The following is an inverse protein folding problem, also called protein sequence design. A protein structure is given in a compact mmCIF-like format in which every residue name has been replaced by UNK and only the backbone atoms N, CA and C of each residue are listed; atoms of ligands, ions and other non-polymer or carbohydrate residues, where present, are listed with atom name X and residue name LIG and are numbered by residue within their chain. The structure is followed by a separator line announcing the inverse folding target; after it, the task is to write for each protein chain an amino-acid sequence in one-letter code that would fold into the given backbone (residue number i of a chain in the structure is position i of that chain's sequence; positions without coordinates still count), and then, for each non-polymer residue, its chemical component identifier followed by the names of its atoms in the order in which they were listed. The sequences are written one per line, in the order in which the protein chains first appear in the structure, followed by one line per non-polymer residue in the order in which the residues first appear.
data_IF_430502778356
#
_entry.id   IF_430502778356
#
_cell.length_a   1.000
_cell.length_b   1.000
_cell.length_c   1.000
_cell.angle_alpha   90.00
_cell.angle_beta   90.00
_cell.angle_gamma   90.00
#
_symmetry.space_group_name_H-M   'P 1'
#
loop_
_entity.id
_entity.type
_entity.pdbx_description
1 polymer ?
#
# COMPACT_ATOMS: atom_id res chain seq x y z
N UNK A 1 -9.94 21.78 2.44
CA UNK A 1 -8.58 20.14 2.38
C UNK A 1 -8.01 19.89 1.35
N UNK A 2 -6.78 19.42 1.59
CA UNK A 2 -5.50 18.68 0.57
C UNK A 2 -6.58 18.24 -0.96
N UNK A 3 -5.82 18.78 -2.28
CA UNK A 3 -6.39 18.90 -3.05
C UNK A 3 -5.77 17.77 -3.88
N UNK A 4 -4.84 17.25 -3.31
CA UNK A 4 -3.99 15.88 -4.34
C UNK A 4 -4.34 14.67 -2.97
N UNK A 5 -4.98 14.90 -1.49
CA UNK A 5 -4.80 13.74 -1.04
C UNK A 5 -6.29 13.19 -1.22
N UNK A 6 -6.54 11.73 -0.65
CA UNK A 6 -8.14 11.16 -0.78
C UNK A 6 -8.68 12.16 -0.36
N UNK A 7 -9.90 12.09 -0.51
CA UNK A 7 -11.17 12.98 0.28
C UNK A 7 -12.29 11.97 0.55
N UNK A 8 -12.15 11.54 1.99
CA UNK A 8 -13.30 9.97 2.20
C UNK A 8 -14.35 11.04 2.81
N UNK A 9 -15.70 10.66 2.56
CA UNK A 9 -17.09 10.87 3.22
C UNK A 9 -17.51 10.00 3.63
N UNK A 10 -17.92 9.65 5.16
CA UNK A 10 -18.95 8.94 5.36
C UNK A 10 -20.67 9.81 4.80
N UNK A 11 -21.22 8.97 3.96
CA UNK A 11 -22.59 9.56 3.42
C UNK A 11 -23.33 8.52 3.70
N UNK A 12 -23.23 7.27 5.01
CA UNK A 12 -24.12 7.15 5.36
C UNK A 12 -25.87 7.35 6.14
N UNK A 13 -25.59 8.58 6.59
CA UNK A 13 -26.42 9.19 7.00
C UNK A 13 -27.10 10.15 6.58
N UNK A 14 -27.15 10.80 5.20
CA UNK A 14 -27.81 10.46 4.00
C UNK A 14 -28.31 10.20 3.27
N UNK A 15 -28.12 8.75 3.40
CA UNK A 15 -28.49 7.95 2.30
C UNK A 15 -30.43 7.60 2.21
N UNK A 16 -30.88 7.76 0.96
CA UNK A 16 -32.27 7.43 1.15
C UNK A 16 -32.62 6.10 2.03
N UNK A 17 -33.69 5.62 1.59
CA UNK A 17 -34.47 4.43 2.09
C UNK A 17 -34.05 3.50 0.97
N UNK A 18 -34.35 2.05 1.38
CA UNK A 18 -33.81 0.93 0.02
C UNK A 18 -34.68 0.95 -1.01
N UNK A 19 -34.34 1.61 -2.09
CA UNK A 19 -35.06 1.57 -3.07
C UNK A 19 -35.29 2.58 -4.17
N UNK A 20 -34.68 3.35 -2.94
CA UNK A 20 -35.23 5.14 -3.44
C UNK A 20 -33.75 5.45 -4.19
N UNK A 21 -33.66 6.54 -4.97
CA UNK A 21 -32.40 7.00 -5.79
C UNK A 21 -31.53 8.02 -4.65
N UNK A 22 -29.96 7.93 -5.07
CA UNK A 22 -29.37 9.02 -3.86
C UNK A 22 -28.85 9.52 -5.41
N UNK A 23 -28.54 11.09 -5.54
CA UNK A 23 -28.35 12.02 -5.76
C UNK A 23 -26.50 12.39 -5.34
N UNK A 24 -25.41 12.44 -6.01
CA UNK A 24 -23.75 13.16 -5.25
C UNK A 24 -23.28 13.91 -6.33
N UNK A 25 -23.58 14.95 -5.83
CA UNK A 25 -23.20 16.65 -6.51
C UNK A 25 -21.47 16.29 -5.60
N UNK A 26 -20.75 16.94 -6.82
CA UNK A 26 -19.29 17.30 -6.03
C UNK A 26 -19.10 18.58 -6.57
N UNK A 27 -18.60 19.67 -5.89
CA UNK A 27 -18.62 21.10 -6.27
C UNK A 27 -16.81 20.97 -6.20
N UNK A 28 -15.82 21.48 -7.55
CA UNK A 28 -14.84 21.47 -7.70
C UNK A 28 -14.19 23.09 -7.97
N UNK A 29 -13.07 23.91 -6.99
CA UNK A 29 -13.28 25.15 -6.72
C UNK A 29 -11.69 24.87 -8.04
N UNK A 30 -11.50 26.08 -9.13
CA UNK A 30 -10.22 25.73 -9.86
C UNK A 30 -9.53 26.67 -9.02
N UNK A 31 -9.78 27.25 -8.06
CA UNK A 31 -8.82 28.09 -7.38
C UNK A 31 -9.23 27.66 -5.81
N UNK A 32 -8.22 27.03 -4.87
CA UNK A 32 -8.37 27.67 -2.94
C UNK A 32 -7.57 28.20 -2.41
N UNK A 33 -7.83 28.65 -1.10
CA UNK A 33 -6.71 29.37 -0.41
C UNK A 33 -5.23 29.19 -0.68
N UNK A 34 -4.95 27.38 -0.46
CA UNK A 34 -3.80 27.06 -0.61
C UNK A 34 -3.27 27.21 -1.98
N UNK A 35 -3.92 27.00 -2.89
CA UNK A 35 -3.65 27.66 -4.21
C UNK A 35 -2.72 28.93 -4.65
N UNK A 36 -2.36 29.84 -3.86
CA UNK A 36 -2.09 31.14 -3.34
C UNK A 36 -1.11 31.16 -2.69
N UNK A 37 -0.80 29.82 -1.67
CA UNK A 37 0.29 29.69 -0.88
C UNK A 37 1.04 28.82 -0.90
N UNK A 38 0.87 27.47 -1.62
CA UNK A 38 1.61 26.59 -2.31
C UNK A 38 1.65 26.77 -4.01
N UNK A 39 2.65 26.64 -4.39
CA UNK A 39 3.44 27.22 -5.98
C UNK A 39 4.63 26.18 -5.64
N UNK A 40 4.10 24.97 -6.01
CA UNK A 40 5.00 23.70 -6.96
C UNK A 40 5.45 23.74 -8.35
N UNK A 41 6.71 23.57 -8.30
CA UNK A 41 7.04 23.47 -10.27
C UNK A 41 6.09 22.49 -11.07
N UNK A 42 4.48 22.59 -10.97
CA UNK A 42 3.90 22.11 -11.73
C UNK A 42 3.07 23.18 -12.15
N UNK A 43 2.18 22.30 -13.70
CA UNK A 43 0.74 23.18 -13.82
C UNK A 43 -0.17 22.95 -12.92
N UNK A 44 -1.17 24.17 -12.89
CA UNK A 44 -1.94 24.03 -11.56
C UNK A 44 -3.52 23.94 -12.84
N UNK A 45 -3.28 22.85 -12.92
CA UNK A 45 -5.02 22.01 -13.66
C UNK A 45 -6.41 21.48 -12.95
N UNK A 46 -7.34 22.57 -12.97
CA UNK A 46 -8.43 22.05 -11.87
C UNK A 46 -8.84 20.79 -12.37
N UNK A 47 -9.49 19.98 -11.56
CA UNK A 47 -10.57 19.20 -11.88
C UNK A 47 -10.51 17.93 -11.22
N UNK A 48 -11.82 17.19 -11.50
CA UNK A 48 -11.29 15.97 -10.97
C UNK A 48 -10.60 14.68 -11.42
N UNK A 49 -9.15 14.27 -11.66
CA UNK A 49 -8.14 13.70 -11.92
C UNK A 49 -8.24 12.47 -11.11
N UNK A 50 -8.74 11.85 -10.29
CA UNK A 50 -8.38 10.04 -10.07
C UNK A 50 -10.22 9.91 -9.78
N UNK A 51 -10.21 8.78 -9.57
CA UNK A 51 -12.05 8.10 -9.66
C UNK A 51 -11.86 8.73 -8.34
N UNK A 52 -13.86 9.06 -8.50
CA UNK A 52 -14.75 8.57 -7.72
C UNK A 52 -15.01 7.70 -7.50
N UNK A 53 -15.18 6.93 -6.11
CA UNK A 53 -15.82 5.76 -6.08
C UNK A 53 -16.50 5.74 -5.01
N UNK A 54 -17.84 5.16 -4.68
CA UNK A 54 -18.91 5.12 -4.02
C UNK A 54 -18.38 3.32 -3.38
N UNK A 55 -18.12 3.22 -1.97
CA UNK A 55 -17.83 2.10 -1.40
C UNK A 55 -18.59 1.84 -0.23
N UNK A 56 -19.24 0.48 -0.53
CA UNK A 56 -19.90 -0.39 0.90
C UNK A 56 -18.95 -0.94 1.67
N UNK A 57 -18.71 -0.94 3.13
CA UNK A 57 -17.90 -1.27 4.02
C UNK A 57 -18.81 -1.75 4.95
N UNK A 58 -18.29 -2.88 6.11
CA UNK A 58 -19.56 -3.49 7.28
C UNK A 58 -18.94 -2.61 8.20
N UNK A 59 -20.19 -2.79 9.07
CA UNK A 59 -20.03 -2.04 9.80
C UNK A 59 -19.00 -2.14 11.10
N UNK A 60 -17.93 -3.43 11.36
CA UNK A 60 -16.89 -3.93 12.08
C UNK A 60 -15.89 -4.25 10.53
N UNK A 61 -15.18 -3.43 10.55
CA UNK A 61 -14.23 -3.11 9.00
C UNK A 61 -12.83 -2.91 9.93
N UNK A 62 -11.80 -3.77 8.85
CA UNK A 62 -10.73 -3.12 9.22
C UNK A 62 -10.75 -2.08 8.43
N UNK A 63 -10.27 -1.08 8.80
CA UNK A 63 -9.95 0.62 8.69
C UNK A 63 -8.86 0.92 7.81
N UNK A 64 -7.55 0.64 8.57
CA UNK A 64 -5.98 0.49 7.68
C UNK A 64 -5.11 -0.52 8.15
N UNK A 65 -4.20 -1.17 7.40
CA UNK A 65 -3.81 -2.16 7.26
C UNK A 65 -1.85 -1.63 6.83
N UNK A 66 -1.27 -1.98 7.76
CA UNK A 66 -0.17 -1.70 7.85
C UNK A 66 0.98 -3.12 7.51
N UNK A 67 1.69 -3.64 6.66
CA UNK A 67 2.25 -4.76 6.32
C UNK A 67 4.16 -4.40 6.07
N UNK A 68 4.58 -4.87 6.83
CA UNK A 68 6.30 -4.23 6.95
C UNK A 68 7.04 -5.56 6.77
N UNK A 69 7.61 -5.58 5.76
CA UNK A 69 8.30 -6.87 5.79
C UNK A 69 9.76 -6.55 6.61
N UNK A 70 10.23 -8.09 7.06
CA UNK A 70 11.86 -7.61 7.91
C UNK A 70 11.93 -8.80 7.43
N UNK A 71 13.85 -8.69 7.78
CA UNK A 71 14.77 -10.01 7.30
C UNK A 71 15.68 -9.44 8.21
N UNK A 72 16.33 -11.01 8.53
CA UNK A 72 17.51 -10.86 9.25
C UNK A 72 18.62 -10.83 8.64
N UNK A 73 19.60 -10.74 9.75
CA UNK A 73 21.17 -9.60 8.88
C UNK A 73 21.81 -10.63 8.12
N UNK A 74 21.74 -12.08 7.81
CA UNK A 74 21.89 -13.11 6.37
C UNK A 74 20.94 -12.68 5.67
N UNK A 75 19.87 -12.72 5.27
CA UNK A 75 19.08 -12.13 4.24
C UNK A 75 17.90 -13.09 3.72
N UNK A 76 18.02 -14.37 4.87
CA UNK A 76 17.59 -15.95 4.26
C UNK A 76 16.11 -15.80 4.97
N UNK A 77 15.85 -15.06 6.34
CA UNK A 77 14.64 -15.84 7.05
C UNK A 77 14.03 -14.10 6.88
N UNK A 78 12.87 -14.58 6.15
CA UNK A 78 11.62 -13.16 6.57
C UNK A 78 10.37 -13.11 7.12
N UNK A 79 10.35 -12.33 7.56
CA UNK A 79 8.86 -11.88 9.00
C UNK A 79 8.03 -10.72 7.98
N UNK A 80 6.84 -10.58 8.23
CA UNK A 80 6.14 -9.67 7.92
C UNK A 80 5.08 -8.88 9.40
N UNK A 81 5.67 -8.12 9.57
CA UNK A 81 5.13 -7.54 10.69
C UNK A 81 3.82 -6.72 10.17
N UNK A 82 2.83 -7.20 10.79
CA UNK A 82 1.32 -6.90 10.60
C UNK A 82 0.67 -5.77 11.65
N UNK A 83 0.41 -4.69 11.32
CA UNK A 83 -0.71 -3.95 12.01
C UNK A 83 -1.94 -3.43 11.70
N UNK A 84 -3.16 -3.90 12.15
CA UNK A 84 -4.72 -3.81 11.46
C UNK A 84 -5.24 -2.98 12.25
N UNK A 85 -5.63 -1.66 11.94
CA UNK A 85 -6.93 -1.04 12.75
C UNK A 85 -8.12 -1.55 12.63
N UNK A 86 -8.86 -1.92 13.72
CA UNK A 86 -10.05 -2.34 13.79
C UNK A 86 -10.50 -1.28 14.11
N UNK A 87 -11.72 -1.00 13.51
CA UNK A 87 -13.02 0.25 14.00
C UNK A 87 -14.57 -0.80 13.40
N UNK A 88 -15.00 -0.16 14.60
CA UNK A 88 -16.02 -1.26 15.39
C UNK A 88 -17.53 0.56 15.07
N UNK A 89 -17.95 0.53 13.55
CA UNK A 89 -19.24 1.52 13.73
C UNK A 89 -20.37 1.16 14.55
N UNK A 90 -20.29 -0.34 14.86
CA UNK A 90 -21.98 -0.12 15.29
C UNK A 90 -22.40 0.28 16.45
N UNK A 91 -23.58 -0.15 16.64
CA UNK A 91 -24.55 0.45 18.04
C UNK A 91 -23.94 -0.13 19.08
N UNK A 92 -23.15 -1.22 19.07
CA UNK A 92 -23.16 -2.16 20.11
C UNK A 92 -21.45 -2.61 20.53
N UNK A 93 -21.29 -3.13 21.69
CA UNK A 93 -19.88 -3.75 21.91
C UNK A 93 -19.10 -5.01 21.03
N UNK A 94 -18.09 -5.19 20.59
CA UNK A 94 -17.90 -6.67 20.18
C UNK A 94 -17.24 -7.27 20.42
N UNK A 95 -17.00 -8.82 20.51
CA UNK A 95 -16.08 -9.74 21.02
C UNK A 95 -16.02 -11.02 20.28
N UNK A 96 -14.43 -11.37 20.46
CA UNK A 96 -14.30 -12.36 19.98
C UNK A 96 -13.95 -12.57 18.51
N UNK A 97 -13.70 -11.45 17.87
CA UNK A 97 -13.14 -10.59 16.40
C UNK A 97 -11.95 -11.21 16.30
N UNK A 98 -11.58 -11.75 14.91
CA UNK A 98 -10.45 -12.38 14.66
C UNK A 98 -9.59 -11.83 13.30
N UNK A 99 -8.16 -11.87 12.65
CA UNK A 99 -8.25 -11.74 11.77
C UNK A 99 -7.56 -12.50 11.10
N UNK A 100 -7.41 -13.38 9.91
CA UNK A 100 -6.69 -14.47 9.77
C UNK A 100 -6.20 -14.42 8.69
N UNK A 101 -4.73 -14.07 8.05
CA UNK A 101 -3.67 -13.92 7.23
C UNK A 101 -3.15 -15.06 6.78
N UNK A 102 -3.25 -14.61 5.16
CA UNK A 102 -2.23 -15.99 4.47
C UNK A 102 -1.94 -14.95 3.43
N UNK A 103 -0.50 -15.25 2.73
CA UNK A 103 0.46 -14.74 2.01
C UNK A 103 0.37 -16.05 0.71
N UNK A 104 0.07 -14.84 -0.82
CA UNK A 104 0.43 -15.66 -1.82
C UNK A 104 1.11 -15.19 -2.48
N UNK A 105 1.62 -16.14 -3.16
CA UNK A 105 2.96 -15.61 -4.56
C UNK A 105 2.13 -15.10 -5.40
N UNK A 106 2.59 -13.95 -5.93
CA UNK A 106 2.33 -13.60 -7.51
C UNK A 106 3.01 -13.86 -8.37
N UNK A 107 3.01 -14.87 -9.02
CA UNK A 107 3.63 -15.24 -10.55
C UNK A 107 4.11 -13.73 -11.57
N UNK A 108 5.74 -13.43 -11.43
CA UNK A 108 5.74 -12.46 -12.32
C UNK A 108 4.74 -12.15 -13.20
N UNK A 109 4.67 -10.90 -14.55
CA UNK A 109 4.09 -10.58 -15.62
C UNK A 109 2.45 -11.19 -15.48
N UNK A 110 2.02 -12.15 -14.36
CA UNK A 110 0.62 -12.68 -14.64
C UNK A 110 -0.33 -12.36 -13.48
N UNK A 111 -1.48 -12.52 -13.30
CA UNK A 111 -2.86 -12.42 -12.75
C UNK A 111 -2.40 -13.56 -11.75
N UNK A 112 -1.49 -15.10 -12.05
CA UNK A 112 -1.70 -15.86 -11.54
C UNK A 112 -1.08 -15.81 -9.94
N UNK A 113 -1.55 -16.38 -8.77
CA UNK A 113 -1.38 -16.47 -7.58
C UNK A 113 -1.39 -17.77 -7.06
N UNK A 114 -0.39 -18.35 -6.08
CA UNK A 114 -0.26 -19.29 -5.71
C UNK A 114 -0.19 -19.10 -4.06
N UNK A 115 -1.19 -19.96 -3.09
CA UNK A 115 -0.92 -20.12 -1.21
C UNK A 115 0.29 -20.41 -1.02
N UNK A 116 0.89 -20.17 -0.43
CA UNK A 116 2.28 -20.50 0.72
C UNK A 116 1.43 -21.17 1.50
N UNK A 117 1.81 -22.41 1.14
CA UNK A 117 0.98 -23.40 2.62
C UNK A 117 1.81 -23.06 3.81
N UNK A 118 1.33 -23.26 4.96
CA UNK A 118 1.86 -22.91 6.16
C UNK A 118 2.36 -21.40 6.25
N UNK A 119 2.04 -20.81 5.45
CA UNK A 119 2.57 -19.33 5.83
C UNK A 119 1.24 -17.92 6.50
N UNK A 120 0.94 -18.51 7.46
CA UNK A 120 -0.14 -18.25 8.15
C UNK A 120 0.21 -16.86 8.84
N UNK A 121 -0.73 -16.02 9.68
CA UNK A 121 -0.55 -15.54 11.00
C UNK A 121 -2.07 -14.96 11.09
N UNK A 122 -2.54 -15.05 12.62
CA UNK A 122 -3.53 -14.33 12.78
C UNK A 122 -3.71 -13.71 14.34
N UNK A 123 -4.31 -12.47 14.18
CA UNK A 123 -4.37 -11.38 15.03
C UNK A 123 -6.11 -11.55 15.89
N UNK A 124 -5.80 -10.97 17.42
CA UNK A 124 -7.47 -11.74 18.23
C UNK A 124 -7.73 -10.45 19.06
N UNK A 125 -8.68 -10.01 18.70
CA UNK A 125 -9.37 -8.59 19.73
C UNK A 125 -9.58 -9.14 20.93
N UNK A 126 -8.51 -8.83 21.55
CA UNK A 126 -8.33 -9.28 23.12
C UNK A 126 -9.62 -8.10 24.09
N UNK A 127 -10.73 -8.93 24.40
CA UNK A 127 -11.44 -8.68 25.23
C UNK A 127 -12.66 -8.10 24.63
N UNK A 128 -13.43 -7.22 24.62
CA UNK A 128 -14.12 -6.25 24.27
C UNK A 128 -14.09 -5.41 23.57
N UNK A 129 -14.40 -4.65 22.25
CA UNK A 129 -14.42 -3.20 21.35
C UNK A 129 -15.93 -2.69 21.64
N UNK A 130 -15.49 -1.54 22.23
CA UNK A 130 -16.76 -0.58 22.17
C UNK A 130 -17.39 -0.34 21.22
N UNK A 131 -18.69 0.12 20.87
CA UNK A 131 -19.14 0.81 20.12
C UNK A 131 -18.64 2.02 19.66
N UNK A 132 -18.58 2.07 18.43
CA UNK A 132 -17.65 3.55 17.69
C UNK A 132 -16.14 3.47 18.42
N UNK A 133 -15.80 2.62 18.91
CA UNK A 133 -13.84 2.68 19.09
C UNK A 133 -13.68 1.54 17.95
N UNK A 134 -12.10 1.96 18.16
CA UNK A 134 -11.14 1.72 17.36
C UNK A 134 -9.94 0.93 18.15
N UNK A 135 -9.23 -0.10 17.83
CA UNK A 135 -7.93 -1.00 18.62
C UNK A 135 -7.36 -1.68 17.06
N UNK A 136 -6.42 -1.22 17.71
CA UNK A 136 -4.78 -1.85 16.47
C UNK A 136 -4.46 -3.26 16.95
N UNK A 137 -4.67 -4.23 16.29
CA UNK A 137 -4.59 -5.73 16.02
C UNK A 137 -3.01 -6.18 15.22
N UNK A 138 -2.16 -6.49 16.12
CA UNK A 138 -0.83 -6.83 15.50
C UNK A 138 -0.97 -8.10 15.77
N UNK A 139 -0.14 -8.39 14.19
CA UNK A 139 0.62 -10.14 14.25
C UNK A 139 1.48 -10.21 13.36
N UNK A 140 2.52 -11.49 13.59
CA UNK A 140 3.30 -11.34 12.54
C UNK A 140 3.40 -12.77 12.16
N UNK A 141 3.60 -12.39 10.06
CA UNK A 141 3.72 -13.47 9.84
C UNK A 141 5.13 -14.19 9.70
N UNK A 142 5.40 -15.31 10.12
CA UNK A 142 6.66 -15.98 9.48
C UNK A 142 7.31 -16.79 8.05
N UNK A 143 7.18 -16.21 7.39
CA UNK A 143 7.99 -16.70 6.02
C UNK A 143 8.87 -17.05 5.87
N UNK A 144 9.76 -17.64 6.44
CA UNK A 144 11.30 -18.14 7.18
C UNK A 144 11.95 -17.49 5.68
N UNK A 145 12.33 -19.34 4.79
CA UNK A 145 12.78 -19.33 4.00
C UNK A 145 12.06 -19.54 2.57
N UNK A 146 10.86 -19.10 2.73
CA UNK A 146 10.05 -19.43 1.37
C UNK A 146 9.79 -18.45 0.60
N UNK A 147 10.31 -17.27 0.97
CA UNK A 147 9.76 -15.73 -0.11
C UNK A 147 11.32 -15.45 -0.89
N UNK A 148 11.39 -15.42 -2.02
CA UNK A 148 11.86 -14.88 -3.03
C UNK A 148 12.16 -13.26 -2.55
N UNK A 149 13.40 -12.60 -2.52
CA UNK A 149 13.60 -11.68 -2.39
C UNK A 149 13.32 -10.48 -3.75
N UNK A 150 12.62 -9.50 -3.21
CA UNK A 150 12.64 -8.13 -4.22
C UNK A 150 13.68 -6.98 -4.38
N UNK A 151 13.85 -7.73 -6.05
CA UNK A 151 14.86 -6.48 -6.68
C UNK A 151 14.31 -5.88 -7.60
N UNK A 152 14.37 -4.96 -8.18
CA UNK A 152 14.65 -4.07 -9.51
C UNK A 152 14.37 -5.06 -10.98
N UNK A 153 15.24 -5.94 -10.33
CA UNK A 153 15.58 -7.31 -11.81
C UNK A 153 14.74 -8.17 -11.31
N UNK A 154 14.41 -8.44 -10.25
CA UNK A 154 13.47 -9.65 -10.04
C UNK A 154 12.37 -9.04 -8.72
N UNK A 155 11.41 -8.59 -9.10
CA UNK A 155 10.36 -7.82 -8.62
C UNK A 155 9.40 -8.56 -8.04
N UNK A 156 9.93 -9.78 -7.49
CA UNK A 156 9.04 -10.76 -6.71
C UNK A 156 8.02 -10.22 -6.07
N UNK A 157 6.29 -10.53 -5.83
CA UNK A 157 5.31 -9.86 -5.04
C UNK A 157 4.92 -10.90 -4.50
N UNK A 158 4.21 -10.45 -3.43
CA UNK A 158 3.16 -11.22 -2.67
C UNK A 158 1.74 -10.62 -2.28
N UNK A 159 0.75 -11.30 -2.22
CA UNK A 159 -0.85 -10.98 -2.37
C UNK A 159 -0.69 -11.12 -1.03
N UNK A 160 -0.72 -10.54 0.45
CA UNK A 160 -1.09 -10.99 1.84
C UNK A 160 -2.39 -10.58 2.03
N UNK A 161 -3.54 -11.71 2.19
CA UNK A 161 -4.76 -11.84 2.22
C UNK A 161 -5.68 -11.90 3.73
N UNK A 162 -6.17 -10.78 4.16
CA UNK A 162 -6.57 -10.70 5.37
C UNK A 162 -8.42 -11.28 5.31
N UNK A 163 -8.93 -12.06 6.47
CA UNK A 163 -10.35 -12.31 6.74
C UNK A 163 -10.43 -11.83 8.08
N UNK A 164 -11.22 -10.99 8.15
CA UNK A 164 -12.05 -10.45 9.49
C UNK A 164 -13.03 -11.72 9.35
N UNK A 165 -13.09 -11.88 10.93
CA UNK A 165 -13.94 -13.22 11.40
C UNK A 165 -14.73 -12.56 12.34
N UNK A 166 -16.02 -12.73 12.92
CA UNK A 166 -17.00 -12.52 13.95
C UNK A 166 -16.79 -13.75 14.93
N UNK A 167 -17.08 -13.40 15.98
CA UNK A 167 -16.69 -13.99 17.29
C UNK A 167 -17.51 -15.37 17.08
N UNK A 168 -18.29 -15.97 15.87
CA UNK A 168 -18.81 -17.40 15.20
C UNK A 168 -17.85 -17.75 14.09
N UNK A 169 -16.77 -17.02 13.98
CA UNK A 169 -15.89 -18.06 12.89
C UNK A 169 -16.50 -16.93 11.32
N UNK A 170 -17.77 -16.44 11.27
CA UNK A 170 -17.90 -16.25 9.94
C UNK A 170 -17.35 -14.98 9.30
N UNK A 171 -16.53 -14.90 7.86
CA UNK A 171 -16.05 -13.70 7.38
C UNK A 171 -17.24 -12.52 7.44
N UNK A 172 -16.59 -11.49 7.48
CA UNK A 172 -17.05 -10.20 7.22
C UNK A 172 -16.30 -9.43 6.88
N UNK A 173 -15.17 -9.59 6.53
CA UNK A 173 -14.56 -8.38 5.75
C UNK A 173 -13.60 -9.61 4.70
N UNK A 174 -13.17 -9.53 3.70
CA UNK A 174 -11.83 -9.75 2.90
C UNK A 174 -11.29 -8.36 2.16
N UNK A 175 -9.89 -8.52 2.76
CA UNK A 175 -9.36 -7.59 2.34
C UNK A 175 -7.60 -7.80 1.67
N UNK A 176 -7.08 -7.18 1.01
CA UNK A 176 -5.76 -7.82 0.64
C UNK A 176 -5.22 -6.29 0.36
N UNK A 177 -3.44 -6.58 0.09
CA UNK A 177 -2.88 -5.61 -0.44
C UNK A 177 -1.18 -6.22 -0.84
N UNK A 178 -0.69 -5.75 -1.61
CA UNK A 178 0.72 -6.29 -1.96
C UNK A 178 1.86 -5.92 -1.40
N UNK A 179 2.48 -7.15 -1.03
CA UNK A 179 3.77 -7.21 -0.49
C UNK A 179 5.40 -7.50 -1.21
N UNK A 180 6.36 -6.97 -0.73
CA UNK A 180 7.78 -7.53 -1.32
C UNK A 180 8.69 -7.43 0.08
N UNK A 181 9.22 -8.29 -0.24
CA UNK A 181 10.63 -8.69 0.83
C UNK A 181 11.50 -8.22 0.42
N UNK A 182 12.43 -7.25 1.09
CA UNK A 182 13.43 -6.78 0.78
C UNK A 182 13.45 -6.08 2.56
N UNK A 183 15.32 -5.36 2.32
CA UNK A 183 16.06 -4.59 3.70
C UNK A 183 16.89 -3.67 2.87
N UNK A 184 16.18 -2.15 2.83
CA UNK A 184 16.94 -1.50 2.33
C UNK A 184 18.03 -0.67 3.20
N UNK A 185 18.86 -0.39 3.52
CA UNK A 185 19.69 0.26 4.13
C UNK A 185 21.16 1.38 3.45
N UNK A 186 21.58 1.67 4.81
CA UNK A 186 22.54 2.97 4.07
C UNK A 186 23.69 2.27 4.97
N UNK A 187 25.03 1.83 4.82
CA UNK A 187 25.82 1.42 5.26
C UNK A 187 27.22 1.90 4.49
N UNK A 188 27.75 2.76 5.72
CA UNK A 188 29.40 2.56 5.29
C UNK A 188 30.45 1.49 5.02
N UNK A 189 30.85 1.83 3.70
CA UNK A 189 31.81 1.00 2.97
C UNK A 189 33.00 1.60 2.69
N UNK A 190 33.99 0.27 3.21
CA UNK A 190 35.12 0.23 2.91
C UNK A 190 35.82 0.70 1.67
N UNK A 191 37.19 1.34 1.50
CA UNK A 191 36.92 1.35 -0.16
C UNK A 191 37.57 0.48 -0.73
N UNK A 192 38.14 -0.74 -0.07
CA UNK A 192 38.27 -1.95 -0.57
C UNK A 192 37.13 -2.99 -1.24
N UNK A 193 36.08 -2.26 -0.59
CA UNK A 193 34.63 -2.92 -0.82
C UNK A 193 33.97 -2.08 -1.93
N UNK A 194 34.55 -0.68 -2.65
CA UNK A 194 34.06 0.01 -3.41
C UNK A 194 34.46 -0.16 -4.98
N UNK A 195 34.12 -0.03 -5.91
CA UNK A 195 33.94 -0.68 -7.32
C UNK A 195 35.36 0.80 -8.14
N UNK A 196 35.35 1.92 -7.25
CA UNK A 196 36.82 2.91 -7.59
C UNK A 196 37.44 3.30 -6.35
N UNK A 197 37.19 2.37 -5.12
CA UNK A 197 38.37 2.26 -3.76
C UNK A 197 37.81 3.87 -3.49
N UNK A 198 36.74 4.19 -3.35
CA UNK A 198 36.31 5.42 -2.52
C UNK A 198 35.56 4.52 -1.68
N UNK A 199 36.18 4.80 0.03
CA UNK A 199 35.21 4.77 1.30
C UNK A 199 33.85 5.89 0.97
N UNK A 200 32.84 5.76 1.76
CA UNK A 200 31.42 6.35 1.15
C UNK A 200 30.25 5.60 2.09
N UNK A 201 28.98 6.27 1.67
CA UNK A 201 27.85 5.77 2.46
C UNK A 201 26.95 5.77 1.25
N UNK A 202 26.73 4.40 0.51
CA UNK A 202 25.87 3.67 0.12
C UNK A 202 24.74 2.75 0.40
N UNK A 203 23.77 2.68 -0.58
CA UNK A 203 22.46 2.13 -0.68
C UNK A 203 22.74 0.48 -0.83
N UNK A 204 22.06 -0.17 0.19
CA UNK A 204 22.04 -1.62 0.23
C UNK A 204 20.79 -2.16 -0.13
N UNK A 205 20.25 -3.22 -1.14
CA UNK A 205 19.46 -3.85 -1.51
C UNK A 205 20.03 -5.26 -0.95
N UNK A 206 19.15 -5.98 0.28
CA UNK A 206 19.35 -7.50 0.15
C UNK A 206 21.03 -7.65 0.70
N UNK A 207 21.58 -6.86 1.46
CA UNK A 207 23.07 -6.77 1.55
C UNK A 207 23.75 -6.43 0.35
N UNK A 208 23.15 -6.18 -0.92
CA UNK A 208 24.13 -5.69 -1.80
C UNK A 208 24.28 -4.21 -2.35
N UNK A 209 25.39 -4.14 -2.29
CA UNK A 209 25.44 -2.66 -3.09
C UNK A 209 24.68 -2.24 -3.68
N UNK A 210 23.51 -0.99 -4.16
CA UNK A 210 23.19 -0.52 -5.32
C UNK A 210 23.55 0.46 -5.77
N UNK A 211 23.85 1.10 -7.17
CA UNK A 211 23.86 2.48 -7.59
C UNK A 211 22.30 2.78 -8.14
N UNK A 212 21.91 4.07 -7.22
CA UNK A 212 20.68 4.49 -7.60
C UNK A 212 20.42 4.94 -9.18
N UNK A 213 20.17 4.69 -10.62
CA UNK A 213 20.19 5.28 -11.44
C UNK A 213 18.93 5.83 -11.64
N UNK A 214 18.35 6.87 -11.16
CA UNK A 214 16.94 7.73 -11.16
C UNK A 214 16.81 8.67 -12.19
N UNK A 215 15.79 8.61 -11.58
CA UNK A 215 14.75 10.33 -13.08
C UNK A 215 14.06 10.63 -11.72
N UNK A 216 13.51 12.01 -12.32
CA UNK A 216 12.27 12.82 -11.35
C UNK A 216 11.38 12.48 -12.43
N UNK A 217 10.18 12.54 -12.19
CA UNK A 217 8.98 11.94 -12.62
C UNK A 217 7.46 12.92 -12.17
N UNK A 218 7.00 13.61 -13.00
CA UNK A 218 5.77 14.50 -12.85
C UNK A 218 4.58 13.25 -13.47
N UNK A 219 3.20 12.96 -13.01
CA UNK A 219 2.27 12.15 -13.45
C UNK A 219 1.78 13.62 -14.44
N UNK A 220 2.21 13.87 -15.56
CA UNK A 220 1.18 14.42 -16.84
C UNK A 220 1.33 14.09 -17.87
N UNK A 221 0.08 14.38 -18.86
CA UNK A 221 -0.02 13.72 -20.14
C UNK A 221 -0.45 15.05 -21.11
N UNK A 222 -0.21 14.94 -21.64
CA UNK A 222 0.19 15.69 -22.71
C UNK A 222 -1.59 16.77 -23.45
N UNK A 223 -2.43 15.49 -23.31
CA UNK A 223 -3.86 15.97 -23.88
C UNK A 223 -5.09 15.77 -22.40
N UNK A 224 -4.57 15.26 -21.45
CA UNK A 224 -5.19 15.11 -20.14
C UNK A 224 -5.23 15.54 -19.09
N UNK A 225 -4.14 16.17 -19.21
CA UNK A 225 -3.16 17.21 -18.02
C UNK A 225 -2.83 15.91 -16.77
N UNK A 226 -3.72 16.26 -15.75
CA UNK A 226 -3.07 15.52 -14.62
C UNK A 226 -3.96 13.84 -14.85
N UNK A 227 -4.57 13.61 -15.48
CA UNK A 227 -5.25 12.47 -16.07
C UNK A 227 -4.48 11.47 -16.41
N UNK A 228 -3.61 10.46 -15.75
CA UNK A 228 -2.75 9.58 -16.98
C UNK A 228 -3.44 7.96 -16.44
N UNK A 229 -3.56 7.81 -17.67
CA UNK A 229 -4.30 6.13 -17.87
C UNK A 229 -2.83 5.14 -17.35
N UNK A 230 -3.71 4.44 -16.95
CA UNK A 230 -2.80 2.90 -16.66
C UNK A 230 -1.57 2.17 -17.72
N UNK A 231 -2.50 2.27 -19.00
CA UNK A 231 -1.44 2.14 -19.89
C UNK A 231 -0.22 3.00 -19.79
N UNK A 232 -0.04 3.96 -19.86
CA UNK A 232 0.47 5.06 -20.21
C UNK A 232 1.69 4.77 -19.40
N UNK A 233 1.12 4.82 -17.88
CA UNK A 233 2.07 4.96 -16.38
C UNK A 233 2.92 3.57 -16.64
N UNK A 234 2.13 2.21 -17.18
CA UNK A 234 3.11 1.29 -17.60
C UNK A 234 3.95 1.12 -18.73
N UNK A 235 3.70 1.95 -20.08
CA UNK A 235 4.29 2.21 -21.16
C UNK A 235 5.85 2.75 -20.44
N UNK A 236 5.28 4.25 -19.63
CA UNK A 236 6.74 5.13 -18.98
C UNK A 236 7.53 4.03 -18.26
N UNK A 237 6.65 2.92 -17.10
CA UNK A 237 8.31 2.41 -16.93
C UNK A 237 9.05 1.64 -17.46
N UNK A 238 8.01 0.64 -18.71
CA UNK A 238 9.16 0.45 -19.83
C UNK A 238 9.84 0.55 -20.64
N UNK A 239 9.78 1.60 -20.58
CA UNK A 239 10.53 3.06 -21.40
C UNK A 239 12.27 2.78 -20.18
N UNK A 240 11.74 3.27 -19.09
CA UNK A 240 12.35 3.88 -18.01
C UNK A 240 13.55 2.27 -17.86
N UNK A 241 12.99 1.01 -17.98
CA UNK A 241 13.54 0.16 -17.72
C UNK A 241 14.27 -0.34 -19.03
N UNK A 242 14.04 -0.42 -19.80
CA UNK A 242 14.69 -0.05 -21.53
C UNK A 242 15.85 0.94 -21.57
N UNK A 243 15.82 1.56 -20.55
CA UNK A 243 16.56 2.84 -20.42
C UNK A 243 17.56 2.42 -19.41
N UNK A 244 17.58 1.41 -18.64
CA UNK A 244 18.54 1.04 -17.54
C UNK A 244 18.50 1.71 -15.86
N UNK A 245 17.25 2.34 -16.07
CA UNK A 245 16.61 2.71 -14.85
C UNK A 245 16.07 2.10 -13.71
N UNK A 246 16.71 2.14 -12.23
CA UNK A 246 15.98 1.51 -11.41
C UNK A 246 15.29 2.18 -10.16
N UNK A 247 15.63 3.85 -10.78
CA UNK A 247 14.92 4.29 -9.43
C UNK A 247 13.96 4.97 -10.27
N UNK A 248 12.87 5.47 -9.73
CA UNK A 248 11.81 6.97 -9.89
C UNK A 248 11.70 7.74 -8.68
N UNK A 249 11.87 9.42 -8.73
CA UNK A 249 11.25 9.73 -7.86
C UNK A 249 9.87 10.20 -8.19
N UNK A 250 9.04 9.60 -7.87
CA UNK A 250 7.88 10.81 -8.56
C UNK A 250 7.64 12.41 -7.11
N UNK A 251 7.53 13.55 -8.11
CA UNK A 251 7.62 14.38 -7.72
C UNK A 251 6.13 15.29 -7.76
N UNK A 252 5.60 15.97 -6.67
CA UNK A 252 4.93 16.86 -6.13
C UNK A 252 3.26 16.34 -6.05
#
# INVERSE_FOLDING_TARGET
KNSRNLAEFNITPYLNKEGEENTVAVEVYRHSDGSFLESQDMFRLPGIFRTVALTAKPQVQVRDLKAIPDLDDTYTHAKLHITAQLLNLSKKAIKGYTIQYSLYANRLYSDENTLLSGVTASAKLAGKLNAKGEIELEATLDAANKVNLWSAEAPHRYTLVGELKDGKGRTVQTFSTFVGFRKVEIKETPAEKDEFGLAGRYYYLNGQPIKLKGVNRHENNVKAGHTVSREQMEHEVFLMKRGNINHVRNCH
#
